data_IF_241767337626
#
_entry.id   IF_241767337626
#
_cell.length_a   1.000
_cell.length_b   1.000
_cell.length_c   1.000
_cell.angle_alpha   90.00
_cell.angle_beta   90.00
_cell.angle_gamma   90.00
#
_symmetry.space_group_name_H-M   'P 1'
#
loop_
_entity.id
_entity.type
_entity.pdbx_description
1 polymer ?
#
# COMPACT_ATOMS: atom_id res chain seq x y z
N UNK A 1 7.90 -20.55 8.64
CA UNK A 1 6.77 -19.82 8.06
C UNK A 1 6.78 -18.67 7.34
N UNK A 2 6.14 -18.82 5.92
CA UNK A 2 6.24 -18.04 5.25
C UNK A 2 5.44 -16.76 4.74
N UNK A 3 6.10 -15.59 5.32
CA UNK A 3 5.18 -14.31 5.18
C UNK A 3 4.27 -14.29 3.74
N UNK A 4 3.14 -13.82 4.08
CA UNK A 4 2.89 -13.35 2.33
C UNK A 4 3.24 -12.06 1.75
N UNK A 5 3.76 -12.09 0.87
CA UNK A 5 4.07 -11.07 -0.18
C UNK A 5 3.26 -9.58 -0.16
N UNK A 6 2.34 -9.89 0.12
CA UNK A 6 1.07 -8.60 -0.37
C UNK A 6 0.12 -8.58 1.53
N UNK A 7 0.44 -7.41 2.17
CA UNK A 7 -0.64 -7.51 2.56
C UNK A 7 -2.08 -7.26 2.38
N UNK A 8 -3.22 -7.04 3.17
CA UNK A 8 -4.58 -7.17 2.77
C UNK A 8 -5.04 -5.69 2.04
N UNK A 9 -6.05 -5.32 2.02
CA UNK A 9 -6.20 -3.80 0.79
C UNK A 9 -6.45 -3.38 2.32
N UNK A 10 -5.43 -2.05 2.01
CA UNK A 10 -5.17 -1.14 2.76
C UNK A 10 -6.07 0.35 2.38
N UNK A 11 -6.46 1.48 3.26
CA UNK A 11 -6.83 2.52 2.88
C UNK A 11 -6.30 3.36 2.29
N UNK A 12 -5.94 3.86 0.93
CA UNK A 12 -5.25 5.07 0.22
C UNK A 12 -5.62 6.16 0.71
N UNK A 13 -5.01 7.04 1.50
CA UNK A 13 -5.09 8.58 1.90
C UNK A 13 -5.00 9.50 0.78
N UNK A 14 -3.51 8.82 0.51
CA UNK A 14 -3.31 9.76 -1.08
C UNK A 14 -2.69 9.06 -2.25
N UNK A 15 -3.25 9.32 -3.55
CA UNK A 15 -2.58 8.95 -4.38
C UNK A 15 -2.07 10.30 -5.74
N UNK A 16 -0.71 10.26 -5.35
CA UNK A 16 -0.07 10.57 -6.21
C UNK A 16 0.75 9.93 -7.40
N UNK A 17 1.47 10.83 -8.83
CA UNK A 17 1.02 9.55 -10.08
C UNK A 17 2.41 8.42 -9.79
N UNK A 18 3.17 8.45 -9.00
CA UNK A 18 4.36 7.05 -8.59
C UNK A 18 3.96 6.84 -7.44
N UNK A 19 3.47 7.35 -6.37
CA UNK A 19 3.32 6.92 -5.04
C UNK A 19 2.30 7.04 -4.53
N UNK A 20 1.51 6.04 -4.07
CA UNK A 20 0.35 5.53 -3.16
C UNK A 20 0.91 6.27 -1.69
N UNK A 21 0.26 6.90 -0.73
CA UNK A 21 -0.11 6.69 0.53
C UNK A 21 -1.56 6.12 1.27
N UNK A 22 -1.06 5.05 1.76
CA UNK A 22 -2.05 3.63 2.65
C UNK A 22 -1.75 4.12 4.05
N UNK A 23 -2.36 3.75 4.33
CA UNK A 23 -2.95 3.37 5.98
C UNK A 23 -2.57 2.12 6.25
N UNK A 24 -1.88 1.30 7.02
CA UNK A 24 -1.41 0.36 7.20
C UNK A 24 -1.06 0.66 9.24
N UNK A 25 -2.24 0.30 9.63
CA UNK A 25 -2.43 0.28 11.61
C UNK A 25 -2.11 1.46 11.81
N UNK A 26 -2.84 2.60 11.42
CA UNK A 26 -2.76 3.49 11.94
C UNK A 26 -1.30 4.82 11.34
N UNK A 27 -0.57 3.88 10.95
CA UNK A 27 0.73 4.46 10.48
C UNK A 27 0.25 4.75 9.22
N UNK A 28 0.92 6.45 8.74
CA UNK A 28 0.55 6.34 7.04
C UNK A 28 2.18 5.69 6.11
N UNK A 29 1.82 4.76 5.09
CA UNK A 29 3.12 4.38 4.61
C UNK A 29 3.20 4.90 2.92
N UNK A 30 4.53 5.49 2.68
CA UNK A 30 4.29 5.69 1.01
C UNK A 30 4.77 4.09 0.22
N UNK A 31 4.09 4.14 -0.31
CA UNK A 31 4.48 2.86 -1.06
C UNK A 31 4.53 3.18 -3.26
N UNK A 32 5.71 2.67 -3.71
CA UNK A 32 5.12 2.89 -5.47
C UNK A 32 4.40 2.21 -5.97
N UNK A 33 3.76 3.08 -7.23
CA UNK A 33 2.96 2.01 -7.74
C UNK A 33 2.82 1.07 -8.38
N UNK A 34 4.42 0.22 -8.49
CA UNK A 34 5.17 -1.00 -8.67
C UNK A 34 4.59 -1.82 -7.89
N UNK A 35 4.32 -1.21 -6.40
CA UNK A 35 4.30 -2.41 -5.52
C UNK A 35 2.40 -2.73 -5.41
N UNK A 36 1.77 -1.81 -5.83
CA UNK A 36 0.54 -2.21 -5.40
C UNK A 36 -0.15 -2.46 -6.88
N UNK A 37 -0.73 -4.01 -6.27
CA UNK A 37 -1.40 -4.53 -7.32
C UNK A 37 -3.05 -3.64 -7.82
N UNK A 38 -3.42 -3.91 -8.97
CA UNK A 38 -4.70 -3.22 -9.35
C UNK A 38 -5.68 -4.23 -8.83
N UNK A 39 -6.96 -4.07 -8.10
CA UNK A 39 -7.77 -4.92 -7.65
C UNK A 39 -8.47 -5.25 -8.45
#
# INVERSE_FOLDING_TARGET
>A
PLSQNYTGPHEVIHRTDKVFTILINGRKKAVSIDRVKPA
#
